data_IF_297716859954
#
_entry.id   IF_297716859954
#
_cell.length_a   1.000
_cell.length_b   1.000
_cell.length_c   1.000
_cell.angle_alpha   90.00
_cell.angle_beta   90.00
_cell.angle_gamma   90.00
#
_symmetry.space_group_name_H-M   'P 1'
#
loop_
_entity.id
_entity.type
_entity.pdbx_description
1 polymer ?
#
# COMPACT_ATOMS: atom_id res chain seq x y z
N UNK A 1 23.49 24.87 -27.63
CA UNK A 1 23.75 24.31 -26.40
C UNK A 1 23.27 23.69 -25.09
N UNK A 2 23.11 22.50 -25.17
CA UNK A 2 22.43 21.75 -24.39
C UNK A 2 23.26 21.33 -23.13
N UNK A 3 23.20 22.20 -22.46
CA UNK A 3 23.62 21.47 -20.77
C UNK A 3 23.52 20.10 -20.63
N UNK A 4 23.87 18.84 -20.65
CA UNK A 4 23.97 17.64 -20.60
C UNK A 4 24.28 17.31 -18.67
N UNK A 5 22.74 17.11 -18.23
CA UNK A 5 22.77 16.61 -16.58
C UNK A 5 24.24 15.56 -16.17
N UNK A 6 24.81 16.33 -16.01
CA UNK A 6 26.18 15.49 -15.28
C UNK A 6 25.55 14.59 -14.21
N UNK A 7 25.37 13.18 -13.97
CA UNK A 7 24.94 12.17 -13.14
C UNK A 7 24.77 10.90 -13.42
N UNK A 8 23.82 10.64 -14.80
CA UNK A 8 22.96 9.52 -15.32
C UNK A 8 24.25 8.68 -15.81
N UNK A 9 24.39 7.20 -14.77
CA UNK A 9 25.07 6.17 -15.89
C UNK A 9 24.21 5.82 -16.81
N UNK A 10 24.91 6.16 -18.04
CA UNK A 10 24.01 4.81 -19.36
C UNK A 10 24.12 3.81 -19.25
N UNK A 11 22.57 3.27 -18.80
CA UNK A 11 22.06 1.78 -18.51
C UNK A 11 21.97 1.42 -17.09
N UNK A 12 21.54 2.23 -16.61
CA UNK A 12 20.73 1.77 -15.37
C UNK A 12 19.47 2.29 -15.04
N UNK A 13 18.35 0.86 -15.87
CA UNK A 13 17.33 1.26 -15.63
C UNK A 13 16.49 1.06 -14.48
N UNK A 14 15.69 1.97 -13.86
CA UNK A 14 15.02 1.95 -12.72
C UNK A 14 13.25 1.68 -13.23
N UNK A 15 13.19 0.73 -12.24
CA UNK A 15 11.66 0.34 -12.40
C UNK A 15 10.30 1.05 -11.04
N UNK A 16 9.79 1.67 -11.45
CA UNK A 16 8.79 2.54 -10.27
C UNK A 16 7.37 2.10 -10.94
N UNK A 17 6.41 2.01 -9.29
CA UNK A 17 5.30 1.86 -9.86
C UNK A 17 4.47 3.16 -10.40
N UNK A 18 4.10 2.75 -11.64
CA UNK A 18 3.11 4.30 -12.67
C UNK A 18 2.36 4.72 -11.66
N UNK A 19 2.40 6.75 -11.77
CA UNK A 19 1.80 7.44 -10.97
C UNK A 19 0.60 7.48 -12.17
N UNK A 20 -0.57 8.14 -11.41
CA UNK A 20 -1.09 8.72 -12.22
C UNK A 20 -1.12 9.85 -12.92
N UNK A 21 -1.24 9.81 -14.75
CA UNK A 21 -0.56 11.45 -15.15
C UNK A 21 0.85 11.02 -15.94
N UNK A 22 1.13 10.45 -15.30
CA UNK A 22 2.84 10.07 -16.40
C UNK A 22 2.65 9.46 -17.29
N UNK A 23 3.34 9.98 -18.56
CA UNK A 23 3.38 9.96 -19.75
C UNK A 23 5.31 9.43 -20.18
N UNK A 24 4.96 9.05 -21.54
CA UNK A 24 6.27 8.49 -21.73
C UNK A 24 7.14 9.50 -22.36
N UNK A 25 8.35 9.69 -22.03
CA UNK A 25 9.00 10.35 -22.85
C UNK A 25 9.55 12.03 -21.42
N UNK A 26 8.23 11.79 -20.19
CA UNK A 26 8.22 12.79 -19.00
C UNK A 26 9.63 12.50 -18.54
N UNK A 27 10.07 13.69 -17.81
CA UNK A 27 10.96 13.96 -16.76
C UNK A 27 10.80 14.19 -15.64
N UNK A 28 11.43 12.74 -14.99
CA UNK A 28 10.66 12.63 -13.06
C UNK A 28 12.38 13.11 -12.50
N UNK A 29 12.29 13.76 -11.63
CA UNK A 29 12.99 14.45 -10.96
C UNK A 29 13.03 13.81 -9.21
N UNK A 30 14.38 13.08 -8.74
CA UNK A 30 14.39 12.27 -7.74
C UNK A 30 15.31 12.74 -7.20
N UNK A 31 15.27 13.44 -5.93
CA UNK A 31 16.40 14.19 -4.91
C UNK A 31 15.78 15.00 -4.27
N UNK A 32 16.71 15.68 -3.17
CA UNK A 32 16.07 16.96 -1.86
C UNK A 32 15.85 18.22 -2.79
N UNK A 33 17.07 18.55 -3.70
CA UNK A 33 15.90 19.36 -4.67
C UNK A 33 15.33 19.60 -5.41
N UNK A 34 14.34 18.28 -5.58
CA UNK A 34 13.09 18.06 -6.67
C UNK A 34 11.94 19.04 -6.31
N UNK A 35 11.52 19.68 -7.12
CA UNK A 35 10.28 20.27 -7.43
C UNK A 35 9.46 19.64 -6.73
N UNK A 36 7.95 20.02 -5.79
CA UNK A 36 7.19 18.93 -5.41
C UNK A 36 5.96 19.38 -6.67
N UNK A 37 6.34 18.46 -7.65
CA UNK A 37 5.45 18.34 -8.62
C UNK A 37 5.21 16.54 -8.66
N UNK A 38 3.70 16.06 -9.67
CA UNK A 38 3.35 14.81 -9.62
C UNK A 38 4.01 14.24 -10.52
N UNK A 39 4.78 12.87 -9.87
CA UNK A 39 5.52 12.40 -10.14
C UNK A 39 7.10 12.41 -9.73
N UNK A 40 7.77 13.09 -9.64
CA UNK A 40 9.01 13.51 -8.55
C UNK A 40 8.68 12.51 -7.21
N UNK A 41 9.86 12.35 -6.68
CA UNK A 41 10.59 11.85 -5.74
C UNK A 41 11.51 12.48 -4.74
N UNK A 42 10.85 13.21 -3.58
CA UNK A 42 11.60 13.70 -2.64
C UNK A 42 11.31 13.19 -1.38
N UNK A 43 11.96 13.55 -0.12
CA UNK A 43 11.90 13.14 1.34
C UNK A 43 10.59 14.04 1.22
N UNK A 44 9.63 13.23 2.68
CA UNK A 44 8.75 13.53 3.09
C UNK A 44 8.92 15.01 4.15
N UNK A 45 9.94 15.26 4.60
CA UNK A 45 9.94 16.17 5.85
C UNK A 45 9.45 17.59 4.78
N UNK A 46 10.43 17.69 3.61
CA UNK A 46 9.70 19.12 2.69
C UNK A 46 8.73 19.44 1.99
N UNK A 47 7.46 17.99 2.12
CA UNK A 47 6.37 18.28 1.67
C UNK A 47 5.31 19.18 2.26
N UNK A 48 4.35 19.32 1.89
CA UNK A 48 3.53 20.71 2.43
C UNK A 48 2.26 19.23 3.45
N UNK A 49 2.12 19.73 4.60
CA UNK A 49 0.83 18.86 4.81
C UNK A 49 -0.26 18.52 3.90
N UNK A 50 -0.69 17.59 3.94
CA UNK A 50 -1.98 16.86 2.99
C UNK A 50 -1.58 16.68 1.68
N UNK A 51 -0.30 16.64 1.68
CA UNK A 51 0.04 15.90 0.09
C UNK A 51 0.37 14.68 -0.16
N UNK A 52 -0.11 14.40 -1.33
CA UNK A 52 -0.77 12.70 -1.24
C UNK A 52 0.21 12.11 -1.92
N UNK A 53 1.29 11.37 -1.52
CA UNK A 53 1.81 10.53 -1.97
C UNK A 53 2.09 9.28 -2.17
N UNK A 54 2.65 8.10 -3.04
CA UNK A 54 2.78 6.85 -3.26
C UNK A 54 4.35 6.10 -3.31
N UNK A 55 4.32 5.16 -3.18
CA UNK A 55 5.75 4.34 -3.42
C UNK A 55 6.15 4.84 -1.87
N UNK A 56 6.00 5.01 -0.30
CA UNK A 56 6.17 5.99 0.17
C UNK A 56 7.71 4.57 1.41
N UNK A 57 8.87 4.89 1.43
CA UNK A 57 9.88 4.19 2.38
C UNK A 57 9.37 3.93 3.70
N UNK A 58 9.60 2.68 4.29
CA UNK A 58 9.24 2.56 5.65
C UNK A 58 10.30 3.15 6.39
N UNK A 59 11.77 2.70 5.60
CA UNK A 59 13.51 2.82 6.04
C UNK A 59 14.08 3.82 5.05
N UNK A 60 15.17 4.33 6.01
CA UNK A 60 15.98 4.61 5.19
C UNK A 60 16.62 3.70 4.24
N UNK A 61 16.45 3.31 2.60
CA UNK A 61 17.41 2.90 2.16
C UNK A 61 16.53 2.08 1.40
N UNK A 62 15.14 2.03 1.28
CA UNK A 62 14.14 1.08 1.24
C UNK A 62 13.78 1.74 -0.11
N UNK A 63 13.39 0.46 -1.24
CA UNK A 63 13.27 0.96 -2.44
C UNK A 63 11.50 1.34 -2.91
N UNK A 64 10.37 1.93 -2.18
CA UNK A 64 9.68 2.26 -1.54
C UNK A 64 8.44 0.63 -1.07
N UNK A 65 7.88 0.62 -0.26
CA UNK A 65 7.44 -0.26 0.74
C UNK A 65 5.43 -0.27 1.08
N UNK A 66 5.44 0.66 1.02
CA UNK A 66 4.61 1.83 1.25
C UNK A 66 3.46 1.81 0.12
N UNK A 67 2.26 2.12 0.53
CA UNK A 67 0.93 2.53 -0.81
C UNK A 67 1.55 1.73 -2.34
N UNK A 68 2.14 1.51 -2.76
CA UNK A 68 2.35 0.47 -4.35
C UNK A 68 1.15 -0.23 -5.00
N UNK A 69 0.17 -0.44 -4.43
CA UNK A 69 -0.88 -1.25 -5.21
C UNK A 69 -1.37 -0.01 -6.31
N UNK A 70 -2.53 -0.44 -7.17
CA UNK A 70 -2.96 0.42 -7.66
C UNK A 70 -4.41 1.27 -7.21
N UNK A 71 -4.36 2.57 -7.31
CA UNK A 71 -4.83 3.41 -6.49
C UNK A 71 -5.08 3.96 -5.28
N UNK A 72 -3.58 3.13 -4.42
CA UNK A 72 -3.56 3.71 -3.19
C UNK A 72 -2.56 4.81 -2.91
N UNK A 73 -2.43 5.61 -1.96
CA UNK A 73 -1.84 6.55 -1.67
C UNK A 73 -1.62 6.88 0.05
N UNK A 74 -0.98 7.81 0.43
CA UNK A 74 -0.74 8.49 1.37
C UNK A 74 -0.56 9.37 1.73
N UNK A 75 -1.12 10.27 2.96
CA UNK A 75 -1.65 11.47 3.19
C UNK A 75 0.12 11.62 4.44
N UNK A 76 0.36 12.93 3.74
CA UNK A 76 1.31 13.39 4.71
C UNK A 76 0.50 14.31 5.42
N UNK A 77 0.52 13.97 6.67
CA UNK A 77 -0.43 14.64 8.59
C UNK A 77 0.52 15.59 8.64
N UNK A 78 1.47 15.27 9.47
CA UNK A 78 2.44 16.72 10.04
C UNK A 78 3.92 16.20 9.65
N UNK A 79 4.38 16.99 10.20
CA UNK A 79 5.81 17.30 10.03
C UNK A 79 6.64 18.01 11.80
N UNK A 80 7.24 16.73 12.05
CA UNK A 80 8.16 17.54 13.77
C UNK A 80 9.52 17.96 12.73
N UNK A 81 9.72 19.06 12.94
CA UNK A 81 11.57 19.68 12.85
C UNK A 81 11.78 19.04 13.81
N UNK A 82 12.09 19.19 14.83
CA UNK A 82 12.80 18.61 16.26
C UNK A 82 12.98 17.29 16.34
N UNK A 83 11.73 15.93 16.28
CA UNK A 83 12.40 15.08 15.96
C UNK A 83 12.39 14.21 14.86
N UNK A 84 12.63 15.32 13.80
CA UNK A 84 12.89 14.70 11.99
C UNK A 84 11.59 13.54 11.71
N UNK A 85 10.98 13.44 12.46
CA UNK A 85 10.15 12.69 12.13
C UNK A 85 8.58 13.20 11.19
N UNK A 86 7.75 12.91 10.56
CA UNK A 86 6.50 12.79 9.81
C UNK A 86 5.59 11.94 10.43
N UNK A 87 4.30 12.43 10.52
CA UNK A 87 3.35 11.93 10.61
C UNK A 87 2.59 11.37 9.20
N UNK A 88 2.03 9.93 9.14
CA UNK A 88 1.45 10.16 7.59
C UNK A 88 0.06 8.84 7.64
N UNK A 89 -0.73 9.07 7.08
CA UNK A 89 -2.03 8.27 6.96
C UNK A 89 -1.49 7.48 5.84
N UNK A 90 -2.09 5.90 6.21
CA UNK A 90 -1.61 4.72 5.34
C UNK A 90 -2.89 4.90 4.83
N UNK A 91 -3.39 3.79 3.35
CA UNK A 91 -4.24 3.32 3.10
C UNK A 91 -5.27 2.17 3.74
N UNK A 92 -4.63 2.07 4.88
CA UNK A 92 -5.84 1.45 6.00
C UNK A 92 -6.25 2.25 7.13
N UNK A 93 -6.06 3.17 6.56
CA UNK A 93 -6.65 4.51 7.63
C UNK A 93 -5.78 4.55 9.00
N UNK A 94 -4.65 4.11 8.81
CA UNK A 94 -3.95 4.23 10.16
C UNK A 94 -2.55 5.02 10.20
N UNK A 95 -2.73 5.70 11.42
CA UNK A 95 -1.20 6.78 11.14
C UNK A 95 -0.28 5.89 11.64
N UNK A 96 0.60 6.31 10.88
CA UNK A 96 2.18 6.00 11.14
C UNK A 96 3.31 7.34 11.52
N UNK A 97 4.20 6.84 12.00
CA UNK A 97 4.85 7.72 12.23
C UNK A 97 6.51 7.27 11.08
N UNK A 98 6.88 8.36 10.44
CA UNK A 98 8.00 7.41 9.57
C UNK A 98 8.99 8.64 9.45
N UNK A 99 10.16 8.65 9.29
CA UNK A 99 11.25 9.54 9.58
C UNK A 99 11.29 10.28 7.97
N UNK A 100 11.58 11.64 8.13
CA UNK A 100 11.49 12.89 7.20
C UNK A 100 12.22 12.60 6.50
N UNK A 101 13.41 11.67 6.35
CA UNK A 101 14.60 11.82 5.69
C UNK A 101 13.90 10.50 4.67
N UNK A 102 12.97 9.79 4.77
CA UNK A 102 12.51 8.58 4.04
C UNK A 102 11.82 9.45 2.75
N UNK A 103 11.85 8.50 1.23
CA UNK A 103 11.46 8.91 -0.10
C UNK A 103 10.12 8.87 -0.07
N UNK A 104 9.50 9.69 -1.03
CA UNK A 104 8.07 9.14 -1.58
C UNK A 104 7.89 9.56 -3.04
N UNK A 105 7.02 9.34 -3.74
CA UNK A 105 6.88 9.71 -5.33
C UNK A 105 5.51 10.19 -4.60
N UNK A 106 5.11 12.02 -5.27
CA UNK A 106 4.27 13.05 -5.06
C UNK A 106 3.41 12.05 -6.07
N UNK A 107 1.80 11.68 -5.76
CA UNK A 107 0.64 10.98 -6.47
C UNK A 107 0.45 9.89 -6.07
N UNK A 108 -0.83 10.07 -6.56
CA UNK A 108 -1.57 8.49 -6.65
C UNK A 108 -0.89 7.21 -7.64
N UNK A 109 -0.98 6.12 -7.02
CA UNK A 109 -0.60 4.91 -8.08
C UNK A 109 -1.68 4.80 -8.84
N UNK A 110 -1.36 4.62 -10.50
CA UNK A 110 -2.11 4.36 -11.58
C UNK A 110 -3.11 3.00 -11.51
N UNK A 111 -4.07 3.13 -11.91
CA UNK A 111 -4.88 1.96 -12.30
C UNK A 111 -5.91 1.43 -10.95
N UNK A 112 -6.06 3.19 -10.60
CA UNK A 112 -7.02 2.81 -9.31
C UNK A 112 -8.65 2.45 -10.29
N UNK A 113 -9.27 2.41 -9.18
CA UNK A 113 -10.91 1.88 -9.54
C UNK A 113 -11.36 0.55 -10.38
N UNK A 114 -10.25 0.09 -9.83
CA UNK A 114 -9.91 -1.45 -10.56
C UNK A 114 -10.91 -2.96 -9.98
N UNK A 115 -11.28 -2.00 -8.80
CA UNK A 115 -12.09 -2.75 -7.69
C UNK A 115 -13.53 -2.44 -7.56
N UNK A 116 -13.88 -1.66 -8.24
CA UNK A 116 -14.84 -0.97 -8.12
C UNK A 116 -16.20 -1.99 -9.25
N UNK A 117 -15.07 -2.29 -10.50
CA UNK A 117 -15.76 -3.28 -11.41
C UNK A 117 -16.12 -4.80 -10.48
N UNK A 118 -17.43 -5.19 -10.91
CA UNK A 118 -17.87 -6.70 -10.02
C UNK A 118 -17.19 -7.65 -11.23
N UNK A 119 -16.68 -8.79 -10.66
CA UNK A 119 -16.55 -10.23 -11.52
C UNK A 119 -17.73 -10.74 -11.35
N UNK A 120 -18.33 -10.54 -12.67
CA UNK A 120 -19.21 -11.24 -13.31
C UNK A 120 -19.22 -12.80 -13.65
N UNK A 121 -18.08 -13.18 -13.92
CA UNK A 121 -17.51 -14.78 -14.25
C UNK A 121 -16.77 -15.13 -13.99
N UNK A 122 -17.50 -16.63 -13.36
CA UNK A 122 -15.93 -17.42 -12.65
C UNK A 122 -14.87 -17.34 -13.35
N UNK A 123 -14.44 -17.61 -14.78
CA UNK A 123 -13.83 -17.58 -15.98
C UNK A 123 -12.72 -16.36 -15.46
N UNK A 124 -13.34 -15.18 -15.34
CA UNK A 124 -12.45 -13.87 -15.43
C UNK A 124 -11.79 -13.88 -14.00
N UNK A 125 -12.40 -14.56 -12.94
CA UNK A 125 -11.51 -14.85 -11.63
C UNK A 125 -10.48 -16.01 -12.35
N UNK A 126 -10.94 -16.64 -12.31
CA UNK A 126 -9.85 -17.83 -12.67
C UNK A 126 -8.09 -17.25 -13.69
N UNK A 127 -8.77 -16.08 -14.98
CA UNK A 127 -7.11 -15.70 -15.42
C UNK A 127 -6.68 -14.51 -14.32
N UNK A 128 -7.61 -13.72 -13.55
CA UNK A 128 -6.79 -12.83 -12.63
C UNK A 128 -5.75 -13.82 -11.35
N UNK A 129 -6.37 -14.94 -11.47
CA UNK A 129 -5.44 -15.63 -10.05
C UNK A 129 -4.66 -16.72 -10.55
N UNK A 130 -4.76 -17.11 -12.11
CA UNK A 130 -4.08 -17.73 -12.85
C UNK A 130 -2.59 -16.67 -13.15
N UNK A 131 -2.75 -15.13 -13.44
CA UNK A 131 -1.76 -14.43 -13.24
C UNK A 131 -1.25 -14.29 -12.13
N UNK A 132 -1.07 -14.88 -11.09
CA UNK A 132 -0.65 -14.61 -9.15
C UNK A 132 -0.27 -15.91 -8.79
N UNK A 133 -0.20 -16.37 -7.73
CA UNK A 133 -0.29 -17.52 -7.30
C UNK A 133 -1.19 -18.25 -7.27
N UNK A 134 -1.62 -19.89 -7.56
CA UNK A 134 -2.39 -20.25 -7.57
C UNK A 134 -3.45 -20.60 -6.88
N UNK A 135 -4.07 -20.02 -5.79
CA UNK A 135 -5.31 -19.97 -4.81
C UNK A 135 -6.71 -19.83 -5.07
N UNK A 136 -6.62 -20.50 -6.44
CA UNK A 136 -8.17 -20.53 -6.67
C UNK A 136 -8.49 -21.73 -8.03
N UNK A 137 -9.10 -22.69 -7.59
CA UNK A 137 -10.41 -22.98 -6.47
C UNK A 137 -9.65 -23.35 -5.12
N UNK A 138 -9.85 -22.38 -4.05
CA UNK A 138 -9.48 -23.53 -2.62
C UNK A 138 -10.56 -23.62 -1.82
N UNK A 139 -11.15 -24.50 -0.99
CA UNK A 139 -11.69 -25.03 0.24
C UNK A 139 -11.05 -25.24 1.33
N UNK A 140 -11.03 -24.47 2.54
CA UNK A 140 -10.47 -24.89 3.67
C UNK A 140 -10.98 -25.94 4.74
N UNK A 141 -12.24 -25.78 4.75
CA UNK A 141 -13.22 -27.10 5.92
C UNK A 141 -13.29 -28.38 5.17
N UNK A 142 -13.22 -29.33 5.57
CA UNK A 142 -13.78 -30.47 4.92
C UNK A 142 -15.02 -30.59 5.75
N UNK A 143 -15.90 -30.52 5.31
CA UNK A 143 -17.54 -31.04 6.07
C UNK A 143 -17.68 -32.40 6.02
N UNK A 144 -18.45 -32.59 6.93
CA UNK A 144 -19.42 -34.24 7.00
C UNK A 144 -20.52 -34.14 6.07
N UNK A 145 -21.47 -34.99 6.71
CA UNK A 145 -23.15 -34.43 5.69
C UNK A 145 -23.80 -34.56 7.34
N UNK A 146 -24.70 -33.29 7.70
CA UNK A 146 -24.62 -32.22 6.67
C UNK A 146 -23.56 -31.11 6.67
N UNK A 147 -23.87 -30.84 5.82
CA UNK A 147 -22.62 -29.71 5.88
C UNK A 147 -22.70 -28.48 6.51
N UNK A 148 -21.66 -28.36 7.37
CA UNK A 148 -21.47 -27.54 8.57
C UNK A 148 -19.66 -27.24 9.24
N UNK A 149 -19.41 -26.50 9.91
CA UNK A 149 -18.14 -26.05 10.45
C UNK A 149 -17.78 -27.26 11.57
N UNK A 150 -18.85 -27.54 12.57
CA UNK A 150 -18.79 -28.24 13.55
C UNK A 150 -18.15 -28.14 14.74
N UNK A 151 -17.17 -26.85 14.40
CA UNK A 151 -16.43 -26.22 15.63
C UNK A 151 -16.30 -24.63 15.30
N UNK A 152 -16.36 -24.22 16.75
CA UNK A 152 -16.00 -22.77 16.70
C UNK A 152 -15.32 -22.02 14.97
N UNK A 153 -15.50 -20.93 14.33
CA UNK A 153 -14.27 -20.73 13.32
C UNK A 153 -13.90 -19.77 14.03
N UNK A 154 -13.90 -19.26 15.23
CA UNK A 154 -12.67 -18.38 15.71
C UNK A 154 -11.83 -19.14 16.61
N UNK A 155 -10.33 -18.62 15.76
CA UNK A 155 -9.47 -19.56 16.21
C UNK A 155 -8.44 -18.35 16.91
N UNK A 156 -7.61 -19.35 17.72
CA UNK A 156 -6.55 -18.12 18.43
C UNK A 156 -5.61 -18.21 17.81
N UNK A 157 -4.37 -16.88 18.47
CA UNK A 157 -3.10 -16.65 17.45
C UNK A 157 -2.09 -17.25 17.87
N UNK A 158 -2.20 -18.12 19.15
CA UNK A 158 -1.13 -19.35 19.33
C UNK A 158 -1.38 -20.82 18.64
N UNK A 159 -2.67 -20.79 18.13
CA UNK A 159 -2.97 -22.60 17.66
C UNK A 159 -1.76 -22.83 16.76
N UNK A 160 -0.94 -23.69 16.38
CA UNK A 160 -0.85 -24.45 15.37
C UNK A 160 -1.01 -24.54 14.29
N UNK A 161 0.35 -23.89 12.93
CA UNK A 161 -0.61 -23.75 11.32
C UNK A 161 -1.45 -24.58 11.03
N UNK A 162 -1.61 -25.99 11.43
CA UNK A 162 -2.91 -26.69 10.72
C UNK A 162 -4.39 -25.94 11.68
N UNK A 163 -4.27 -25.80 12.95
CA UNK A 163 -5.74 -25.72 13.13
C UNK A 163 -5.66 -23.58 12.94
N UNK A 164 -5.16 -22.87 12.09
CA UNK A 164 -5.37 -21.91 12.02
C UNK A 164 -6.30 -21.67 10.57
N UNK A 165 -7.21 -22.08 10.66
CA UNK A 165 -8.31 -22.31 9.87
C UNK A 165 -9.44 -21.71 10.10
N UNK A 166 -10.02 -20.24 9.11
CA UNK A 166 -11.24 -19.77 10.36
C UNK A 166 -11.17 -18.01 10.31
N UNK A 167 -11.74 -17.49 11.18
CA UNK A 167 -11.36 -16.06 11.77
C UNK A 167 -10.27 -16.16 13.00
N UNK A 168 -8.73 -16.06 12.23
CA UNK A 168 -7.68 -16.15 13.03
C UNK A 168 -7.66 -14.82 14.38
N UNK A 169 -7.82 -14.73 15.26
CA UNK A 169 -7.56 -13.54 16.20
C UNK A 169 -8.57 -12.42 16.57
N UNK A 170 -9.58 -12.72 15.20
CA UNK A 170 -10.75 -12.08 15.37
C UNK A 170 -11.44 -11.76 16.84
N UNK A 171 -11.52 -10.03 17.24
CA UNK A 171 -12.02 -9.18 18.20
C UNK A 171 -13.33 -9.20 17.94
N UNK A 172 -14.31 -8.89 17.00
CA UNK A 172 -15.45 -8.55 16.82
C UNK A 172 -15.97 -9.79 15.64
N UNK A 173 -17.05 -10.64 15.51
CA UNK A 173 -17.59 -11.27 14.71
C UNK A 173 -18.83 -10.44 14.15
N UNK A 174 -19.17 -10.97 13.17
CA UNK A 174 -21.02 -10.42 12.02
C UNK A 174 -20.53 -9.02 11.38
N UNK A 175 -21.15 -8.59 10.30
CA UNK A 175 -21.23 -7.50 9.87
C UNK A 175 -20.71 -6.36 10.56
N UNK A 176 -20.00 -5.63 10.44
CA UNK A 176 -19.38 -4.11 10.78
C UNK A 176 -20.64 -3.36 10.46
N UNK A 177 -21.04 -3.10 11.63
CA UNK A 177 -22.28 -1.76 12.06
C UNK A 177 -21.31 -0.69 12.96
N UNK A 178 -21.96 0.53 12.16
CA UNK A 178 -21.36 1.68 13.21
C UNK A 178 -20.42 2.52 12.42
N UNK A 179 -19.89 3.78 12.77
CA UNK A 179 -18.72 4.73 12.47
C UNK A 179 -17.77 3.88 12.81
N UNK A 180 -16.65 3.80 12.63
CA UNK A 180 -15.32 3.89 13.36
C UNK A 180 -14.58 4.69 13.86
N UNK A 181 -14.90 4.38 15.06
CA UNK A 181 -13.87 5.52 15.83
C UNK A 181 -12.36 5.40 15.71
N UNK A 182 -11.85 5.75 15.65
CA UNK A 182 -10.07 5.59 15.43
C UNK A 182 -10.01 5.73 17.04
N UNK A 183 -9.91 4.63 17.36
CA UNK A 183 -9.05 4.25 18.82
C UNK A 183 -7.47 4.89 18.68
N UNK A 184 -7.54 6.45 19.08
CA UNK A 184 -5.85 6.58 19.25
C UNK A 184 -5.33 6.03 20.21
N UNK A 185 -4.65 5.09 19.78
CA UNK A 185 -3.76 4.50 20.82
C UNK A 185 -2.45 5.38 20.99
N UNK A 186 -2.79 5.78 22.22
CA UNK A 186 -1.47 6.71 22.67
C UNK A 186 -0.42 5.89 23.02
N UNK A 187 0.72 6.09 22.38
CA UNK A 187 1.93 5.71 22.21
C UNK A 187 2.87 5.72 22.75
#
# INVERSE_FOLDING_TARGET
>A
MGRVIKGQRKGAGSVFPAQYGIHTGQFVYCGKTAQLNIDNMLPVGPMTEGTIVCCLKEKPGDRGKLARASGNYVTVISYNPETKKTHVKLPSGSKKVISSANRAVVGVVAGGGRTDKPILKAGRAYYKYKAKRNCWPRHPFEGGNPQHIGKPSIIRRDAPAGCKVGLTAAHPTGLLRGTKTVQEKES
#
